data_IF_537166647953
#
_entry.id   IF_537166647953
#
_cell.length_a   1.000
_cell.length_b   1.000
_cell.length_c   1.000
_cell.angle_alpha   90.00
_cell.angle_beta   90.00
_cell.angle_gamma   90.00
#
_symmetry.space_group_name_H-M   'P 1'
#
loop_
_entity.id
_entity.type
_entity.pdbx_description
1 polymer ?
#
# COMPACT_ATOMS: atom_id res chain seq x y z
N UNK A 1 -35.77 -17.71 15.71
CA UNK A 1 -35.15 -15.69 15.66
C UNK A 1 -34.66 -15.23 16.39
N UNK A 2 -34.25 -15.52 17.81
CA UNK A 2 -33.60 -14.45 18.47
C UNK A 2 -32.01 -15.16 18.43
N UNK A 3 -31.79 -16.41 17.69
CA UNK A 3 -30.49 -16.73 17.21
C UNK A 3 -29.68 -15.93 16.10
N UNK A 4 -30.63 -15.74 15.12
CA UNK A 4 -30.20 -15.14 13.88
C UNK A 4 -30.11 -13.39 13.99
N UNK A 5 -30.80 -12.95 15.07
CA UNK A 5 -30.62 -11.67 15.61
C UNK A 5 -29.19 -11.73 16.30
N UNK A 6 -28.70 -12.85 17.14
CA UNK A 6 -27.43 -12.34 17.93
C UNK A 6 -26.13 -12.73 17.12
N UNK A 7 -26.84 -13.50 15.90
CA UNK A 7 -25.00 -13.92 14.65
C UNK A 7 -25.52 -12.35 14.21
N UNK A 8 -26.32 -11.70 13.78
CA UNK A 8 -26.79 -10.35 12.69
C UNK A 8 -25.31 -9.37 13.79
N UNK A 9 -26.03 -9.24 15.09
CA UNK A 9 -25.65 -8.14 15.86
C UNK A 9 -24.08 -8.48 16.00
N UNK A 10 -23.57 -9.75 15.80
CA UNK A 10 -22.30 -10.55 16.23
C UNK A 10 -21.70 -9.54 14.83
N UNK A 11 -21.90 -10.10 13.84
CA UNK A 11 -21.32 -9.99 12.86
C UNK A 11 -21.31 -8.53 12.61
N UNK A 12 -21.97 -7.49 12.59
CA UNK A 12 -22.24 -6.13 12.78
C UNK A 12 -21.22 -5.62 12.94
N UNK A 13 -20.87 -5.96 15.14
CA UNK A 13 -19.89 -5.41 15.58
C UNK A 13 -18.73 -6.21 15.38
N UNK A 14 -18.25 -7.20 14.48
CA UNK A 14 -17.07 -7.71 13.90
C UNK A 14 -16.74 -6.75 12.87
N UNK A 15 -17.57 -6.04 12.30
CA UNK A 15 -17.56 -5.61 11.03
C UNK A 15 -16.87 -3.99 11.07
N UNK A 16 -17.67 -3.65 12.57
CA UNK A 16 -17.15 -2.29 12.77
C UNK A 16 -16.05 -2.50 13.96
N UNK A 17 -15.18 -3.46 14.53
CA UNK A 17 -14.17 -3.26 14.99
C UNK A 17 -13.16 -3.18 13.83
N UNK A 18 -13.44 -4.15 12.63
CA UNK A 18 -12.30 -4.15 11.89
C UNK A 18 -12.56 -2.87 10.99
N UNK A 19 -13.34 -2.09 10.68
CA UNK A 19 -13.40 -0.87 10.45
C UNK A 19 -12.70 0.12 11.08
N UNK A 20 -12.79 0.09 12.37
CA UNK A 20 -12.16 0.71 13.57
C UNK A 20 -10.38 0.88 13.32
N UNK A 21 -10.46 -0.80 13.57
CA UNK A 21 -8.89 -1.35 13.52
C UNK A 21 -7.87 -0.60 12.64
N UNK A 22 -8.68 -0.69 10.99
CA UNK A 22 -8.17 -0.21 10.04
C UNK A 22 -8.56 1.46 9.87
N UNK A 23 -8.90 1.65 10.29
CA UNK A 23 -8.72 3.23 10.75
C UNK A 23 -8.06 4.10 11.76
N UNK A 24 -7.57 3.27 12.55
CA UNK A 24 -6.18 3.08 13.40
C UNK A 24 -4.85 2.99 12.23
N UNK A 25 -5.23 2.46 11.83
CA UNK A 25 -3.45 2.35 11.03
C UNK A 25 -3.43 2.17 9.99
N UNK A 26 -4.37 3.56 9.17
CA UNK A 26 -4.18 4.54 8.25
C UNK A 26 -3.28 5.40 9.09
N UNK A 27 -2.03 5.88 8.95
CA UNK A 27 -1.53 7.03 9.03
C UNK A 27 -1.88 7.71 8.46
N UNK A 28 -1.62 9.33 9.68
CA UNK A 28 -2.12 10.69 8.90
C UNK A 28 -1.94 11.39 7.87
N UNK A 29 -2.51 11.70 6.94
CA UNK A 29 -2.16 12.11 5.33
C UNK A 29 -3.67 12.51 5.28
N UNK A 30 -4.72 12.77 5.43
CA UNK A 30 -5.41 13.55 5.13
C UNK A 30 -5.95 14.09 6.40
N UNK A 31 -6.48 15.10 6.41
CA UNK A 31 -7.34 16.29 7.48
C UNK A 31 -8.47 15.84 7.55
N UNK A 32 -9.67 14.76 6.87
CA UNK A 32 -10.59 14.68 7.49
C UNK A 32 -11.28 13.61 8.70
N UNK A 33 -12.05 14.14 9.48
CA UNK A 33 -12.40 12.92 10.23
C UNK A 33 -12.81 11.69 10.07
N UNK A 34 -13.23 10.46 10.19
CA UNK A 34 -13.27 9.24 10.06
C UNK A 34 -14.74 9.19 9.55
N UNK A 35 -15.54 10.47 10.07
CA UNK A 35 -17.29 10.38 9.39
C UNK A 35 -17.31 11.06 8.02
N UNK A 36 -16.00 11.75 7.95
CA UNK A 36 -16.12 12.66 6.66
C UNK A 36 -15.35 11.83 5.42
N UNK A 37 -14.86 10.71 5.56
CA UNK A 37 -14.05 9.92 4.68
C UNK A 37 -14.86 8.95 4.46
N UNK A 38 -16.05 8.32 5.61
CA UNK A 38 -17.24 7.38 5.27
C UNK A 38 -18.81 8.16 4.45
N UNK A 39 -18.60 9.99 4.84
CA UNK A 39 -19.78 9.94 3.93
C UNK A 39 -18.68 10.67 2.64
N UNK A 40 -17.79 11.10 2.64
CA UNK A 40 -17.50 11.22 1.12
C UNK A 40 -17.31 9.37 0.16
N UNK A 41 -17.02 8.41 0.98
CA UNK A 41 -17.40 7.17 0.20
C UNK A 41 -19.04 6.72 -0.15
N UNK A 42 -19.35 6.98 0.68
CA UNK A 42 -21.04 7.08 0.33
C UNK A 42 -21.06 8.10 -0.64
N UNK A 43 -21.17 9.42 -0.52
CA UNK A 43 -21.26 10.10 -1.62
C UNK A 43 -20.64 9.89 -3.05
N UNK A 44 -19.69 9.47 -3.04
CA UNK A 44 -18.66 9.05 -4.83
C UNK A 44 -19.35 7.72 -4.82
N UNK A 45 -19.97 6.30 -4.14
CA UNK A 45 -21.21 5.64 -4.46
C UNK A 45 -22.63 5.92 -5.15
N UNK A 46 -22.86 7.12 -4.75
CA UNK A 46 -24.13 7.51 -5.52
C UNK A 46 -24.08 8.50 -6.95
N UNK A 47 -22.07 9.37 -6.88
CA UNK A 47 -22.07 10.24 -7.86
C UNK A 47 -20.62 9.93 -7.67
N UNK A 48 -20.28 9.46 -8.54
CA UNK A 48 -19.10 8.62 -8.71
C UNK A 48 -18.62 9.92 -9.54
N UNK A 49 -17.34 10.15 -9.21
CA UNK A 49 -16.33 11.82 -10.02
C UNK A 49 -16.07 10.91 -11.61
N UNK A 50 -15.56 11.93 -12.16
CA UNK A 50 -14.98 11.88 -13.54
C UNK A 50 -13.66 11.07 -13.48
N UNK A 51 -12.80 10.88 -12.10
CA UNK A 51 -11.70 10.14 -11.96
C UNK A 51 -12.22 9.27 -11.67
N UNK A 52 -12.97 8.25 -11.04
CA UNK A 52 -13.49 7.35 -10.30
C UNK A 52 -14.07 6.48 -11.47
N UNK A 53 -14.65 7.30 -12.78
CA UNK A 53 -15.32 6.72 -14.25
C UNK A 53 -13.88 6.65 -14.75
N UNK A 54 -13.12 6.65 -15.09
CA UNK A 54 -11.86 7.19 -15.75
C UNK A 54 -10.95 5.87 -15.32
N UNK A 55 -10.68 5.65 -14.03
CA UNK A 55 -10.48 4.36 -13.23
C UNK A 55 -11.37 3.33 -13.30
N UNK A 56 -12.43 3.25 -13.29
CA UNK A 56 -13.23 1.87 -13.53
C UNK A 56 -13.12 1.77 -14.65
N UNK A 57 -13.26 2.50 -16.17
CA UNK A 57 -13.28 2.17 -17.81
C UNK A 57 -11.60 1.82 -17.59
N UNK A 58 -10.64 2.24 -17.33
CA UNK A 58 -9.17 1.41 -17.07
C UNK A 58 -9.02 -0.01 -16.53
N UNK A 59 -9.66 0.07 -15.42
CA UNK A 59 -9.99 -1.33 -14.88
C UNK A 59 -11.10 -2.38 -15.58
N UNK A 60 -11.99 -2.02 -16.41
CA UNK A 60 -12.66 -2.60 -17.40
C UNK A 60 -12.19 -3.49 -18.48
N UNK A 61 -10.86 -3.02 -18.78
CA UNK A 61 -9.43 -3.75 -19.74
C UNK A 61 -9.71 -5.09 -19.26
N UNK A 62 -9.73 -5.70 -20.19
CA UNK A 62 -9.27 -7.20 -19.91
C UNK A 62 -8.47 -7.62 -19.75
N UNK A 63 -7.52 -7.81 -18.60
CA UNK A 63 -6.12 -8.23 -18.20
C UNK A 63 -5.59 -9.01 -19.31
N UNK A 64 -4.34 -8.84 -19.89
CA UNK A 64 -4.11 -9.45 -21.17
C UNK A 64 -2.80 -10.31 -20.57
N UNK A 65 -2.97 -11.62 -20.70
CA UNK A 65 -2.21 -12.19 -20.59
C UNK A 65 -0.49 -12.39 -20.96
N UNK A 66 0.26 -11.46 -20.57
CA UNK A 66 1.75 -11.15 -21.38
C UNK A 66 2.65 -12.10 -20.21
N UNK A 67 3.77 -12.89 -20.73
CA UNK A 67 4.95 -12.87 -20.15
C UNK A 67 5.55 -11.61 -19.39
N UNK A 68 5.82 -12.38 -18.70
CA UNK A 68 6.24 -11.02 -17.52
C UNK A 68 7.97 -10.31 -18.18
N UNK A 69 8.33 -11.22 -19.39
CA UNK A 69 9.92 -10.65 -19.81
C UNK A 69 9.28 -9.80 -20.86
N UNK A 70 7.75 -10.07 -21.73
CA UNK A 70 7.40 -8.61 -22.34
C UNK A 70 6.57 -7.63 -21.73
N UNK A 71 6.16 -7.96 -21.12
CA UNK A 71 5.52 -6.67 -19.98
C UNK A 71 7.23 -5.92 -19.98
N UNK A 72 7.49 -6.53 -19.13
CA UNK A 72 8.85 -5.49 -18.45
C UNK A 72 9.32 -4.86 -19.95
N UNK A 73 9.41 -5.67 -20.91
CA UNK A 73 10.12 -4.83 -22.21
C UNK A 73 9.42 -3.64 -23.03
N UNK A 74 8.12 -3.85 -23.03
CA UNK A 74 7.26 -3.07 -23.18
C UNK A 74 6.93 -1.75 -22.24
N UNK A 75 6.66 -1.91 -21.43
CA UNK A 75 6.27 -1.16 -20.13
C UNK A 75 8.12 -0.63 -19.56
N UNK A 76 9.32 -0.99 -19.66
CA UNK A 76 10.43 -0.33 -19.39
C UNK A 76 10.65 1.34 -19.67
N UNK A 77 10.13 1.94 -19.26
CA UNK A 77 10.25 3.57 -19.09
C UNK A 77 12.33 3.65 -18.87
N UNK A 78 12.83 4.27 -19.82
CA UNK A 78 14.10 4.26 -19.92
C UNK A 78 14.12 5.77 -18.94
N UNK A 79 13.73 6.16 -17.37
CA UNK A 79 13.93 6.83 -16.79
C UNK A 79 14.96 6.65 -15.21
N UNK A 80 14.96 7.53 -14.78
CA UNK A 80 15.83 7.74 -13.06
C UNK A 80 15.47 5.71 -12.54
N UNK A 81 15.95 5.26 -12.51
CA UNK A 81 16.17 4.47 -11.75
C UNK A 81 15.58 4.79 -10.45
N UNK A 82 14.40 4.01 -9.34
CA UNK A 82 14.40 3.99 -8.41
C UNK A 82 15.29 3.54 -7.46
N UNK A 83 16.16 2.64 -7.81
CA UNK A 83 17.14 2.19 -6.87
C UNK A 83 18.70 2.59 -8.37
N UNK A 84 19.21 2.98 -8.17
CA UNK A 84 20.66 3.48 -8.43
C UNK A 84 21.45 2.70 -7.84
N UNK A 85 22.61 1.88 -8.48
CA UNK A 85 23.28 0.56 -8.62
C UNK A 85 24.36 0.91 -8.17
N UNK A 86 24.62 1.90 -8.52
CA UNK A 86 25.82 2.65 -7.57
C UNK A 86 25.77 3.22 -6.54
N UNK A 87 24.66 3.80 -6.07
CA UNK A 87 24.49 4.43 -4.65
C UNK A 87 24.46 3.05 -3.62
N UNK A 88 23.60 1.90 -4.15
CA UNK A 88 23.50 0.79 -3.38
C UNK A 88 24.43 0.47 -2.95
N UNK A 89 25.61 0.08 -3.94
CA UNK A 89 26.94 -0.62 -4.02
C UNK A 89 27.44 0.31 -2.89
N UNK A 90 27.67 1.51 -2.91
CA UNK A 90 28.29 2.28 -1.84
C UNK A 90 27.69 2.49 -0.56
N UNK A 91 26.41 2.43 -0.17
CA UNK A 91 25.66 2.20 0.96
C UNK A 91 25.80 0.86 1.38
N UNK A 92 25.69 -0.01 0.99
CA UNK A 92 26.40 -1.33 1.06
C UNK A 92 28.00 -1.50 1.77
N UNK A 93 28.93 -0.72 1.06
CA UNK A 93 29.75 -0.34 1.30
C UNK A 93 30.66 -0.10 2.85
N UNK A 94 29.61 1.16 2.83
CA UNK A 94 29.81 1.58 4.15
C UNK A 94 29.04 1.26 4.94
N UNK A 95 28.05 0.09 5.11
CA UNK A 95 27.62 -0.85 6.05
C UNK A 95 28.53 -1.75 6.32
N UNK A 96 28.75 -2.37 5.12
CA UNK A 96 30.10 -3.19 6.09
C UNK A 96 31.32 -2.75 6.86
N UNK A 97 31.95 -1.48 6.20
CA UNK A 97 32.71 -0.79 6.92
C UNK A 97 32.40 -0.71 8.23
N UNK A 98 31.36 0.28 8.60
CA UNK A 98 30.75 0.09 10.10
C UNK A 98 30.78 -1.04 10.89
N UNK A 99 30.27 -2.28 9.84
CA UNK A 99 30.16 -3.57 11.22
C UNK A 99 31.48 -4.11 11.50
N UNK A 100 32.12 -4.05 10.18
CA UNK A 100 33.81 -4.72 10.50
C UNK A 100 34.84 -3.61 11.69
N UNK A 101 34.15 -2.37 11.61
CA UNK A 101 35.14 -1.85 12.50
C UNK A 101 35.47 -2.04 14.14
N UNK A 102 33.95 -2.48 14.69
CA UNK A 102 34.34 -3.30 16.03
C UNK A 102 35.02 -4.29 16.27
N UNK A 103 35.02 -5.23 15.30
CA UNK A 103 35.76 -6.80 15.32
C UNK A 103 37.45 -6.24 14.79
N UNK A 104 37.36 -5.22 13.96
CA UNK A 104 39.33 -4.64 14.07
C UNK A 104 39.44 -4.25 15.65
N UNK A 105 38.82 -3.31 16.36
CA UNK A 105 38.61 -2.45 17.52
C UNK A 105 39.15 -3.61 18.66
N UNK A 106 38.65 -4.39 18.48
CA UNK A 106 38.58 -6.42 19.81
C UNK A 106 40.17 -6.83 19.47
N UNK A 107 40.50 -6.83 18.11
CA UNK A 107 42.02 -7.62 17.90
C UNK A 107 42.85 -6.68 18.34
N UNK A 108 42.95 -5.50 17.90
CA UNK A 108 44.18 -4.62 18.38
C UNK A 108 44.56 -4.18 20.11
N UNK A 109 43.41 -4.68 20.74
CA UNK A 109 43.62 -4.98 22.09
C UNK A 109 43.91 -6.23 23.14
#
# INVERSE_FOLDING_TARGET
MVVVLIVIVLALLAAAGVVLLASTAATPGGDGSAWESFRRGWRSRRHPDADQLDAARAAAVEPVDLSLAQFLRETAEVGDAYLNVDELADDLQRARDRAVRPLKARRSA
#
